data_IF_065251570323
#
_entry.id   IF_065251570323
#
_cell.length_a   1.000
_cell.length_b   1.000
_cell.length_c   1.000
_cell.angle_alpha   90.00
_cell.angle_beta   90.00
_cell.angle_gamma   90.00
#
_symmetry.space_group_name_H-M   'P 1'
#
loop_
_entity.id
_entity.type
_entity.pdbx_description
1 polymer ?
2 non-polymer ?
3 non-polymer ?
4 non-polymer ?
5 non-polymer ?
6 non-polymer ?
7 water ?
#
# COMPACT_ATOMS: atom_id res chain seq x y z
N UNK A 111 -37.62 5.13 34.88
CA UNK A 111 -36.54 5.53 33.98
C UNK A 111 -36.10 4.32 33.11
N UNK A 112 -36.06 4.53 31.76
CA UNK A 112 -35.79 3.39 30.86
C UNK A 112 -34.42 2.76 31.07
N UNK A 113 -34.19 1.63 30.40
CA UNK A 113 -33.01 0.82 30.66
C UNK A 113 -32.47 0.28 29.33
N UNK A 114 -31.44 0.94 28.81
CA UNK A 114 -30.97 0.76 27.44
C UNK A 114 -29.48 1.06 27.36
N UNK A 115 -28.80 0.40 26.43
CA UNK A 115 -27.40 0.66 26.14
C UNK A 115 -27.28 0.99 24.66
N UNK A 116 -26.53 2.06 24.35
CA UNK A 116 -26.27 2.45 22.96
C UNK A 116 -24.78 2.57 22.70
N UNK A 117 -24.36 2.09 21.54
CA UNK A 117 -22.97 2.23 21.12
C UNK A 117 -22.96 2.96 19.79
N UNK A 118 -21.93 3.77 19.59
CA UNK A 118 -21.80 4.51 18.35
C UNK A 118 -20.35 4.90 18.16
N UNK A 119 -19.98 5.20 16.92
CA UNK A 119 -18.64 5.67 16.65
C UNK A 119 -18.70 7.09 16.11
N UNK A 120 -17.72 7.90 16.53
CA UNK A 120 -17.70 9.32 16.26
C UNK A 120 -16.35 9.67 15.65
N UNK A 121 -16.31 10.19 14.42
CA UNK A 121 -15.02 10.42 13.77
C UNK A 121 -14.17 11.42 14.53
N UNK A 122 -12.85 11.19 14.51
CA UNK A 122 -11.89 12.17 14.96
C UNK A 122 -11.35 12.93 13.76
N UNK A 123 -10.77 14.09 14.03
CA UNK A 123 -10.03 14.81 13.00
C UNK A 123 -8.71 14.15 12.64
N UNK A 124 -8.13 13.36 13.54
CA UNK A 124 -6.84 12.78 13.20
C UNK A 124 -7.00 11.78 12.06
N UNK A 125 -6.08 11.83 11.10
CA UNK A 125 -6.13 10.96 9.93
C UNK A 125 -5.45 9.64 10.24
N UNK A 126 -5.88 8.60 9.52
CA UNK A 126 -5.13 7.36 9.46
C UNK A 126 -4.11 7.51 8.35
N UNK A 127 -2.89 7.10 8.64
CA UNK A 127 -1.83 7.20 7.66
C UNK A 127 -1.29 5.83 7.29
N UNK A 128 -0.40 5.86 6.33
CA UNK A 128 0.34 4.71 5.85
C UNK A 128 1.81 5.12 5.76
N UNK A 129 2.71 4.20 6.05
CA UNK A 129 4.13 4.55 6.13
C UNK A 129 4.88 3.93 4.96
N UNK A 130 5.62 4.76 4.23
CA UNK A 130 6.29 4.34 3.01
C UNK A 130 7.79 4.46 3.18
N UNK A 131 8.50 3.37 2.89
CA UNK A 131 9.95 3.27 3.01
C UNK A 131 10.53 3.01 1.63
N UNK A 132 11.47 3.86 1.21
CA UNK A 132 12.07 3.74 -0.11
C UNK A 132 13.59 3.83 0.03
N UNK A 133 14.31 3.02 -0.75
CA UNK A 133 15.77 3.06 -0.74
C UNK A 133 16.45 1.88 -0.05
N UNK A 134 15.72 1.03 0.66
CA UNK A 134 16.32 -0.11 1.34
C UNK A 134 17.16 -0.94 0.38
N UNK A 135 16.60 -1.30 -0.78
CA UNK A 135 17.34 -2.16 -1.71
C UNK A 135 18.64 -1.53 -2.19
N UNK A 136 18.80 -0.20 -2.05
CA UNK A 136 20.05 0.46 -2.47
C UNK A 136 21.20 0.17 -1.51
N UNK A 137 20.90 -0.01 -0.22
CA UNK A 137 21.85 -0.61 0.73
C UNK A 137 21.88 -2.12 0.55
N UNK A 138 21.42 -2.61 -0.60
CA UNK A 138 21.46 -4.04 -0.93
C UNK A 138 20.74 -4.87 0.12
N UNK A 139 19.79 -4.25 0.82
CA UNK A 139 18.82 -4.96 1.65
C UNK A 139 17.78 -5.59 0.74
N UNK A 140 17.35 -6.79 1.11
CA UNK A 140 16.34 -7.50 0.32
C UNK A 140 14.97 -6.97 0.72
N UNK A 141 14.21 -6.47 -0.26
CA UNK A 141 12.92 -5.86 0.06
C UNK A 141 11.93 -6.85 0.62
N UNK A 142 12.01 -8.13 0.19
CA UNK A 142 11.07 -9.11 0.70
C UNK A 142 11.24 -9.34 2.19
N UNK A 143 12.48 -9.55 2.63
CA UNK A 143 12.67 -9.78 4.06
C UNK A 143 12.56 -8.49 4.84
N UNK A 144 12.88 -7.35 4.20
CA UNK A 144 12.54 -6.07 4.80
C UNK A 144 11.05 -5.98 5.05
N UNK A 145 10.25 -6.33 4.03
CA UNK A 145 8.81 -6.25 4.18
C UNK A 145 8.35 -7.08 5.36
N UNK A 146 8.79 -8.36 5.41
CA UNK A 146 8.34 -9.25 6.49
C UNK A 146 8.86 -8.83 7.86
N UNK A 147 10.08 -8.29 7.92
CA UNK A 147 10.54 -7.74 9.19
C UNK A 147 9.59 -6.64 9.68
N UNK A 148 9.30 -5.66 8.78
CA UNK A 148 8.41 -4.56 9.14
C UNK A 148 7.06 -5.09 9.59
N UNK A 149 6.49 -6.00 8.79
CA UNK A 149 5.23 -6.62 9.15
C UNK A 149 5.25 -7.13 10.59
N UNK A 150 6.29 -7.90 10.96
CA UNK A 150 6.25 -8.51 12.28
C UNK A 150 6.62 -7.50 13.37
N UNK A 151 7.63 -6.64 13.14
CA UNK A 151 7.99 -5.74 14.23
C UNK A 151 6.86 -4.78 14.57
N UNK A 152 6.06 -4.42 13.59
CA UNK A 152 5.00 -3.46 13.83
C UNK A 152 3.63 -4.11 14.00
N UNK A 153 3.53 -5.41 13.74
CA UNK A 153 2.25 -6.13 13.85
C UNK A 153 1.18 -5.44 13.01
N UNK A 154 1.42 -5.52 11.69
CA UNK A 154 0.75 -4.66 10.72
C UNK A 154 1.13 -5.08 9.32
N UNK A 155 0.18 -5.06 8.38
CA UNK A 155 0.48 -5.53 7.04
C UNK A 155 1.45 -4.62 6.33
N UNK A 156 2.14 -5.17 5.34
CA UNK A 156 3.10 -4.43 4.53
C UNK A 156 3.25 -5.15 3.19
N UNK A 157 3.58 -4.38 2.16
CA UNK A 157 3.74 -4.96 0.83
C UNK A 157 4.80 -4.20 0.05
N UNK A 158 5.58 -4.92 -0.74
CA UNK A 158 6.46 -4.25 -1.70
C UNK A 158 5.58 -3.63 -2.77
N UNK A 159 5.68 -2.31 -2.93
CA UNK A 159 4.72 -1.54 -3.72
C UNK A 159 5.34 -0.75 -4.85
N UNK A 160 6.68 -0.72 -4.94
CA UNK A 160 7.41 -0.14 -6.05
C UNK A 160 8.58 -1.05 -6.30
N UNK A 161 9.53 -0.65 -7.15
CA UNK A 161 10.67 -1.55 -7.37
C UNK A 161 11.71 -1.43 -6.26
N UNK A 162 11.74 -0.30 -5.55
CA UNK A 162 12.48 -0.21 -4.30
C UNK A 162 11.64 0.59 -3.29
N UNK A 163 10.54 0.00 -2.82
CA UNK A 163 9.72 0.67 -1.82
C UNK A 163 8.71 -0.30 -1.24
N UNK A 164 8.42 -0.07 0.03
CA UNK A 164 7.55 -0.92 0.84
C UNK A 164 6.60 0.02 1.53
N UNK A 165 5.35 -0.41 1.70
CA UNK A 165 4.32 0.40 2.33
C UNK A 165 3.80 -0.37 3.52
N UNK A 166 3.78 0.28 4.69
CA UNK A 166 3.30 -0.32 5.92
C UNK A 166 2.00 0.36 6.29
N UNK A 167 1.03 -0.42 6.72
CA UNK A 167 -0.35 0.03 6.91
C UNK A 167 -0.62 0.75 8.23
N UNK A 168 0.27 1.64 8.67
CA UNK A 168 0.03 2.46 9.85
C UNK A 168 1.03 3.60 9.86
N UNK A 169 0.88 4.50 10.84
CA UNK A 169 1.83 5.59 11.04
C UNK A 169 2.88 5.11 12.02
N UNK A 170 4.07 4.80 11.51
CA UNK A 170 5.21 4.44 12.34
C UNK A 170 6.37 5.40 12.11
N UNK A 171 6.07 6.64 11.72
CA UNK A 171 7.12 7.57 11.29
C UNK A 171 8.01 8.02 12.45
N UNK A 172 7.54 7.87 13.70
CA UNK A 172 8.41 8.16 14.84
C UNK A 172 9.51 7.11 14.96
N UNK A 173 9.13 5.86 15.17
CA UNK A 173 10.10 4.80 15.41
C UNK A 173 10.87 4.42 14.15
N UNK A 174 10.26 4.57 12.97
CA UNK A 174 10.73 3.84 11.78
C UNK A 174 12.21 4.05 11.51
N UNK A 175 12.73 5.25 11.79
CA UNK A 175 14.15 5.50 11.59
C UNK A 175 14.98 4.63 12.53
N UNK A 176 14.78 4.79 13.84
CA UNK A 176 15.56 4.01 14.81
C UNK A 176 15.44 2.52 14.54
N UNK A 177 14.21 2.04 14.28
CA UNK A 177 13.98 0.62 13.97
C UNK A 177 14.81 0.20 12.76
N UNK A 178 14.80 1.02 11.71
CA UNK A 178 15.58 0.68 10.51
C UNK A 178 17.07 0.57 10.84
N UNK A 179 17.59 1.50 11.66
CA UNK A 179 19.03 1.55 11.90
C UNK A 179 19.49 0.46 12.88
N UNK A 180 18.70 0.21 13.92
CA UNK A 180 18.90 -0.99 14.73
C UNK A 180 19.04 -2.23 13.86
N UNK A 181 18.06 -2.49 12.99
CA UNK A 181 18.06 -3.73 12.25
C UNK A 181 19.12 -3.73 11.14
N UNK A 182 19.43 -2.57 10.57
CA UNK A 182 20.41 -2.48 9.48
C UNK A 182 21.38 -1.35 9.77
N UNK A 183 22.49 -1.63 10.45
CA UNK A 183 23.39 -0.54 10.87
C UNK A 183 24.10 0.16 9.71
N UNK A 184 24.23 -0.47 8.53
CA UNK A 184 24.66 0.24 7.33
C UNK A 184 24.04 1.63 7.22
N UNK A 185 22.75 1.74 7.55
CA UNK A 185 21.98 2.95 7.30
C UNK A 185 22.38 4.04 8.28
N UNK A 186 23.32 4.89 7.88
CA UNK A 186 23.77 5.93 8.80
C UNK A 186 22.88 7.14 8.72
N UNK A 187 23.01 8.00 9.74
CA UNK A 187 22.03 9.06 9.94
C UNK A 187 21.96 10.03 8.76
N UNK A 188 23.06 10.19 8.01
CA UNK A 188 23.09 11.10 6.86
C UNK A 188 22.62 10.44 5.57
N UNK A 189 21.91 9.32 5.65
CA UNK A 189 21.39 8.69 4.45
C UNK A 189 19.96 8.23 4.60
N UNK A 190 19.32 8.45 5.75
CA UNK A 190 17.90 8.18 5.94
C UNK A 190 17.21 9.49 6.36
N UNK A 191 16.19 9.88 5.60
CA UNK A 191 15.54 11.17 5.73
C UNK A 191 14.03 11.01 5.94
N UNK A 192 13.49 11.73 6.92
CA UNK A 192 12.04 11.79 7.16
C UNK A 192 11.50 12.99 6.39
N UNK A 193 10.86 12.72 5.26
CA UNK A 193 10.30 13.78 4.43
C UNK A 193 9.23 14.59 5.17
N UNK A 194 8.09 13.96 5.43
CA UNK A 194 6.92 14.65 5.96
C UNK A 194 5.64 14.18 5.29
N UNK A 195 4.92 15.08 4.62
CA UNK A 195 3.68 14.74 3.89
C UNK A 195 3.55 15.51 2.57
N UNK B 110 -7.45 50.00 -8.27
CA UNK B 110 -6.22 49.85 -7.50
C UNK B 110 -5.57 48.50 -7.83
N UNK B 111 -4.26 48.41 -7.61
CA UNK B 111 -3.46 47.20 -7.83
C UNK B 111 -2.40 47.12 -6.74
N UNK B 112 -2.36 46.04 -5.97
CA UNK B 112 -1.46 45.99 -4.80
C UNK B 112 -0.03 45.62 -5.18
N UNK B 113 0.91 46.08 -4.34
CA UNK B 113 2.32 45.72 -4.48
C UNK B 113 2.59 44.59 -3.51
N UNK B 114 2.30 43.36 -3.95
CA UNK B 114 2.14 42.23 -3.04
C UNK B 114 2.54 40.94 -3.75
N UNK B 115 3.31 40.09 -3.07
CA UNK B 115 3.59 38.75 -3.55
C UNK B 115 2.63 37.80 -2.87
N UNK B 116 1.91 37.01 -3.65
CA UNK B 116 1.11 35.92 -3.11
C UNK B 116 1.73 34.58 -3.47
N UNK B 117 1.60 33.65 -2.53
CA UNK B 117 2.00 32.26 -2.69
C UNK B 117 0.74 31.41 -2.58
N UNK B 118 0.65 30.38 -3.40
CA UNK B 118 -0.45 29.44 -3.24
C UNK B 118 -0.01 28.10 -3.81
N UNK B 119 -0.81 27.08 -3.50
CA UNK B 119 -0.60 25.68 -3.80
C UNK B 119 -1.84 25.20 -4.54
N UNK B 120 -1.66 24.45 -5.63
CA UNK B 120 -2.76 24.13 -6.53
C UNK B 120 -2.69 22.63 -6.77
N UNK B 121 -3.72 21.87 -6.38
CA UNK B 121 -3.70 20.42 -6.62
C UNK B 121 -3.68 20.11 -8.10
N UNK B 122 -2.73 19.28 -8.50
CA UNK B 122 -2.44 18.98 -9.90
C UNK B 122 -2.82 17.55 -10.29
N UNK B 123 -2.94 16.66 -9.31
CA UNK B 123 -3.20 15.24 -9.56
C UNK B 123 -3.46 14.55 -8.24
N UNK B 124 -4.44 13.64 -8.28
CA UNK B 124 -4.91 12.82 -7.17
C UNK B 124 -3.78 11.98 -6.56
N UNK B 125 -3.89 11.75 -5.26
CA UNK B 125 -3.10 10.74 -4.55
C UNK B 125 -2.99 9.48 -5.40
N UNK B 126 -1.74 9.03 -5.66
CA UNK B 126 -1.57 7.79 -6.42
C UNK B 126 -1.78 6.58 -5.51
N UNK B 127 -2.19 5.47 -6.11
CA UNK B 127 -2.65 4.29 -5.39
C UNK B 127 -2.14 3.06 -6.15
N UNK B 128 -1.91 1.97 -5.42
CA UNK B 128 -1.72 0.68 -6.06
C UNK B 128 -2.87 -0.22 -5.61
N UNK B 129 -3.18 -1.22 -6.41
CA UNK B 129 -4.26 -2.14 -6.07
C UNK B 129 -3.67 -3.51 -5.76
N UNK B 130 -4.00 -4.03 -4.60
CA UNK B 130 -3.49 -5.30 -4.13
C UNK B 130 -4.54 -6.38 -4.32
N UNK B 131 -4.14 -7.48 -4.96
CA UNK B 131 -4.99 -8.65 -5.16
C UNK B 131 -4.39 -9.86 -4.43
N UNK B 132 -5.17 -10.48 -3.56
CA UNK B 132 -4.73 -11.66 -2.79
C UNK B 132 -5.77 -12.75 -2.84
N UNK B 133 -5.30 -14.00 -2.74
CA UNK B 133 -6.18 -15.16 -2.68
C UNK B 133 -6.36 -15.89 -3.99
N UNK B 134 -5.83 -15.34 -5.08
CA UNK B 134 -5.97 -15.97 -6.39
C UNK B 134 -5.49 -17.42 -6.36
N UNK B 135 -4.37 -17.70 -5.65
CA UNK B 135 -3.82 -19.06 -5.62
C UNK B 135 -4.78 -20.06 -4.95
N UNK B 136 -5.56 -19.63 -3.95
CA UNK B 136 -6.54 -20.52 -3.33
C UNK B 136 -7.58 -21.03 -4.32
N UNK B 137 -7.56 -20.57 -5.56
CA UNK B 137 -8.47 -21.01 -6.62
C UNK B 137 -7.71 -21.66 -7.77
N UNK B 138 -6.46 -22.03 -7.54
CA UNK B 138 -5.64 -22.70 -8.55
C UNK B 138 -5.36 -21.78 -9.74
N UNK B 139 -5.34 -20.49 -9.51
CA UNK B 139 -4.97 -19.54 -10.57
C UNK B 139 -3.48 -19.29 -10.50
N UNK B 140 -2.82 -19.32 -11.65
CA UNK B 140 -1.37 -19.13 -11.69
C UNK B 140 -1.05 -17.65 -11.50
N UNK B 141 -0.22 -17.34 -10.51
CA UNK B 141 0.01 -15.94 -10.17
C UNK B 141 0.76 -15.21 -11.26
N UNK B 142 1.72 -15.86 -11.93
CA UNK B 142 2.41 -15.12 -13.00
C UNK B 142 1.53 -14.97 -14.23
N UNK B 143 0.64 -15.93 -14.49
CA UNK B 143 -0.39 -15.71 -15.51
C UNK B 143 -1.27 -14.53 -15.12
N UNK B 144 -1.76 -14.53 -13.88
CA UNK B 144 -2.60 -13.43 -13.43
C UNK B 144 -1.85 -12.11 -13.48
N UNK B 145 -0.59 -12.11 -13.05
CA UNK B 145 0.24 -10.92 -13.14
C UNK B 145 0.32 -10.41 -14.57
N UNK B 146 0.63 -11.30 -15.52
CA UNK B 146 0.76 -10.88 -16.92
C UNK B 146 -0.59 -10.47 -17.51
N UNK B 147 -1.67 -11.14 -17.13
CA UNK B 147 -2.98 -10.72 -17.60
C UNK B 147 -3.33 -9.32 -17.11
N UNK B 148 -3.17 -9.09 -15.80
CA UNK B 148 -3.47 -7.77 -15.24
C UNK B 148 -2.66 -6.69 -15.94
N UNK B 149 -1.36 -6.94 -16.11
CA UNK B 149 -0.49 -5.95 -16.75
C UNK B 149 -1.01 -5.54 -18.12
N UNK B 150 -1.69 -6.47 -18.81
CA UNK B 150 -2.18 -6.23 -20.16
C UNK B 150 -3.56 -5.61 -20.16
N UNK B 151 -4.50 -6.17 -19.37
CA UNK B 151 -5.86 -5.62 -19.35
C UNK B 151 -5.90 -4.21 -18.81
N UNK B 152 -4.88 -3.79 -18.06
CA UNK B 152 -4.86 -2.47 -17.46
C UNK B 152 -3.73 -1.59 -17.99
N UNK B 153 -2.85 -2.14 -18.81
CA UNK B 153 -1.78 -1.37 -19.45
C UNK B 153 -0.95 -0.68 -18.38
N UNK B 154 -0.32 -1.50 -17.54
CA UNK B 154 0.21 -1.00 -16.28
C UNK B 154 1.00 -2.11 -15.59
N UNK B 155 2.10 -1.71 -14.94
CA UNK B 155 2.96 -2.69 -14.30
C UNK B 155 2.20 -3.48 -13.26
N UNK B 156 2.49 -4.78 -13.20
CA UNK B 156 1.99 -5.65 -12.15
C UNK B 156 3.08 -6.64 -11.82
N UNK B 157 3.04 -7.15 -10.59
CA UNK B 157 4.10 -8.05 -10.18
C UNK B 157 3.67 -8.81 -8.94
N UNK B 158 4.18 -10.03 -8.83
CA UNK B 158 3.92 -10.88 -7.66
C UNK B 158 4.84 -10.43 -6.54
N UNK B 159 4.26 -9.93 -5.44
CA UNK B 159 5.03 -9.31 -4.37
C UNK B 159 5.08 -10.14 -3.11
N UNK B 160 4.57 -11.37 -3.14
CA UNK B 160 4.45 -12.18 -1.94
C UNK B 160 3.72 -13.46 -2.28
N UNK B 161 3.65 -14.38 -1.31
CA UNK B 161 3.33 -15.77 -1.64
C UNK B 161 2.03 -15.88 -2.43
N UNK B 162 1.05 -15.05 -2.12
CA UNK B 162 -0.24 -15.08 -2.82
C UNK B 162 -0.78 -13.67 -3.00
N UNK B 163 0.07 -12.75 -3.45
CA UNK B 163 -0.28 -11.35 -3.54
C UNK B 163 0.25 -10.74 -4.82
N UNK B 164 -0.59 -9.95 -5.49
CA UNK B 164 -0.18 -9.16 -6.63
C UNK B 164 -0.48 -7.68 -6.37
N UNK B 165 0.48 -6.83 -6.71
CA UNK B 165 0.35 -5.40 -6.65
C UNK B 165 0.39 -4.90 -8.08
N UNK B 166 -0.72 -4.26 -8.51
CA UNK B 166 -0.80 -3.52 -9.77
C UNK B 166 -0.56 -2.04 -9.50
N UNK B 167 0.18 -1.40 -10.40
CA UNK B 167 0.68 -0.04 -10.17
C UNK B 167 -0.34 1.05 -10.53
N UNK B 168 -1.62 0.86 -10.25
CA UNK B 168 -2.59 1.93 -10.35
C UNK B 168 -3.80 1.55 -9.51
N UNK B 169 -4.78 2.46 -9.49
CA UNK B 169 -6.08 2.21 -8.86
C UNK B 169 -7.02 1.62 -9.90
N UNK B 170 -7.37 0.35 -9.73
CA UNK B 170 -8.31 -0.32 -10.62
C UNK B 170 -9.39 -1.02 -9.83
N UNK B 171 -9.71 -0.47 -8.65
CA UNK B 171 -10.66 -1.07 -7.73
C UNK B 171 -12.10 -0.97 -8.22
N UNK B 172 -12.37 -0.06 -9.17
CA UNK B 172 -13.72 0.02 -9.74
C UNK B 172 -14.05 -1.21 -10.59
N UNK B 173 -13.10 -1.67 -11.42
CA UNK B 173 -13.32 -2.75 -12.38
C UNK B 173 -12.77 -4.12 -11.97
N UNK B 174 -11.81 -4.19 -11.05
CA UNK B 174 -10.98 -5.39 -10.95
C UNK B 174 -11.82 -6.61 -10.52
N UNK B 175 -12.85 -6.42 -9.71
CA UNK B 175 -13.66 -7.59 -9.35
C UNK B 175 -14.43 -8.10 -10.57
N UNK B 176 -14.95 -7.20 -11.41
CA UNK B 176 -15.60 -7.69 -12.62
C UNK B 176 -14.59 -8.32 -13.57
N UNK B 177 -13.43 -7.68 -13.75
CA UNK B 177 -12.36 -8.27 -14.56
C UNK B 177 -11.96 -9.65 -14.04
N UNK B 178 -11.82 -9.78 -12.72
CA UNK B 178 -11.36 -11.04 -12.15
C UNK B 178 -12.40 -12.13 -12.34
N UNK B 179 -13.69 -11.81 -12.14
CA UNK B 179 -14.69 -12.87 -12.26
C UNK B 179 -14.88 -13.30 -13.72
N UNK B 180 -14.72 -12.37 -14.66
CA UNK B 180 -14.93 -12.72 -16.06
C UNK B 180 -13.78 -13.55 -16.60
N UNK B 181 -12.55 -13.27 -16.15
CA UNK B 181 -11.40 -14.03 -16.62
C UNK B 181 -11.34 -15.40 -15.95
N UNK B 182 -11.71 -15.47 -14.67
CA UNK B 182 -11.70 -16.71 -13.90
C UNK B 182 -13.05 -16.89 -13.23
N UNK B 183 -14.04 -17.44 -13.94
CA UNK B 183 -15.38 -17.55 -13.35
C UNK B 183 -15.44 -18.44 -12.13
N UNK B 184 -14.38 -19.20 -11.84
CA UNK B 184 -14.36 -20.03 -10.63
C UNK B 184 -14.58 -19.20 -9.38
N UNK B 185 -14.22 -17.91 -9.42
CA UNK B 185 -14.29 -17.03 -8.26
C UNK B 185 -15.73 -16.52 -8.17
N UNK B 186 -16.53 -17.17 -7.34
CA UNK B 186 -17.95 -16.86 -7.18
C UNK B 186 -18.14 -15.53 -6.45
N UNK B 187 -19.40 -15.08 -6.41
CA UNK B 187 -19.73 -13.75 -5.88
C UNK B 187 -19.31 -13.62 -4.41
N UNK B 188 -19.65 -14.60 -3.58
CA UNK B 188 -19.50 -14.42 -2.14
C UNK B 188 -18.15 -14.91 -1.59
N UNK B 189 -17.15 -15.12 -2.45
CA UNK B 189 -15.76 -15.30 -2.00
C UNK B 189 -14.82 -14.40 -2.80
N UNK B 190 -15.24 -13.17 -3.09
CA UNK B 190 -14.35 -12.10 -3.49
C UNK B 190 -14.92 -10.83 -2.89
N UNK B 191 -14.04 -9.89 -2.54
CA UNK B 191 -14.44 -8.79 -1.66
C UNK B 191 -13.48 -7.63 -1.82
N UNK B 192 -14.04 -6.42 -1.78
CA UNK B 192 -13.28 -5.17 -1.83
C UNK B 192 -13.12 -4.65 -0.40
N UNK B 193 -11.90 -4.76 0.15
CA UNK B 193 -11.65 -4.33 1.53
C UNK B 193 -11.55 -2.82 1.67
N UNK B 194 -11.74 -2.06 0.59
CA UNK B 194 -11.60 -0.63 0.61
C UNK B 194 -10.15 -0.19 0.69
N UNK B 195 -9.83 0.52 1.78
CA UNK B 195 -8.48 1.00 2.03
C UNK B 195 -8.34 1.56 3.45
X LIG C 1 -4.83 -0.95 12.13
X LIG C 1 -3.98 0.16 10.43
X LIG C 1 -4.98 -0.26 11.08
X LIG C 1 -6.38 0.05 10.59
X LIG C 1 -7.29 -0.65 11.38
X LIG C 1 -6.53 -0.40 9.15
X LIG C 1 -5.93 -1.65 8.94
X LIG C 1 -8.01 -0.52 8.94
X LIG C 1 -8.78 -0.19 9.88
X LIG C 1 -8.47 -0.94 7.85
X LIG D 1 2.36 -12.52 3.92
X LIG D 1 1.96 -11.88 1.85
X LIG D 1 2.76 -12.24 2.76
X LIG D 1 4.26 -12.37 2.47
X LIG D 1 4.53 -12.03 1.14
X LIG D 1 4.66 -13.81 2.72
X LIG D 1 3.58 -14.61 2.35
X LIG D 1 5.90 -14.18 1.91
X LIG D 1 6.80 -14.90 2.42
X LIG D 1 6.03 -13.77 0.72
X LIG E 1 -2.70 4.94 12.26
X LIG E 1 -3.80 3.97 12.32
X LIG E 1 -1.45 4.28 12.65
X LIG E 1 -2.98 6.06 13.16
X LIG E 1 -2.51 5.48 10.92
X LIG F 1 8.51 2.50 -9.31
X LIG F 1 8.57 1.05 -9.44
X LIG F 1 8.61 2.86 -7.90
X LIG F 1 7.25 2.99 -9.86
X LIG F 1 9.62 3.12 -10.04
X LIG G 1 -3.37 -5.13 10.16
X LIG G 1 -3.10 -4.78 11.35
X LIG G 1 -3.42 -4.40 9.09
X LIG G 1 -3.67 -6.69 10.00
X LIG H 1 9.74 5.46 -3.51
X LIG I 1 -1.73 -1.87 11.41
X LIG J 1 -4.64 -4.38 4.51
X LIG J 1 -4.83 -2.46 5.53
X LIG J 1 -5.04 -3.18 4.51
X LIG J 1 -5.80 -2.61 3.29
X LIG J 1 -5.60 -1.23 3.12
X LIG J 1 -7.29 -2.92 3.40
X LIG J 1 -7.43 -4.28 3.68
X LIG J 1 -8.00 -2.12 4.51
X LIG J 1 -7.68 -2.36 5.71
X LIG J 1 -8.88 -1.25 4.24
X LIG K 1 -7.96 12.05 4.53
X LIG K 1 -6.76 13.70 3.67
X LIG K 1 -7.33 12.56 3.55
X LIG K 1 -7.24 11.79 2.23
X LIG K 1 -6.42 12.47 1.31
X LIG K 1 -8.61 11.43 1.62
X LIG K 1 -9.59 12.44 1.79
X LIG K 1 -8.42 11.08 0.15
X LIG K 1 -8.32 9.85 -0.14
X LIG K 1 -8.34 11.97 -0.75
X LIG L 1 7.12 -10.67 -16.69
X LIG L 1 6.87 -11.96 -15.94
X LIG L 1 7.41 -9.56 -15.72
X LIG L 1 5.90 -10.32 -17.52
X LIG L 1 8.27 -10.87 -17.65
X LIG M 1 -3.81 5.46 -11.93
X LIG M 1 -3.05 5.59 -10.68
X LIG M 1 -3.15 4.55 -12.91
X LIG M 1 -3.95 6.79 -12.53
X LIG M 1 -5.14 4.91 -11.60
X LIG N 1 3.75 1.41 -15.13
X LIG N 1 4.30 0.35 -14.74
X LIG N 1 2.55 1.78 -14.97
X LIG N 1 4.66 2.43 -15.90
X LIG O 1 -4.09 -9.49 4.02
X LIG O 1 -4.16 -8.37 4.65
X LIG O 1 -4.19 -9.70 2.73
X LIG O 1 -3.85 -10.78 4.92
X LIG P 1 -2.27 -10.22 1.02
X LIG Q 1 -0.17 2.40 -14.25
#
# INVERSE_FOLDING_TARGET
MAADISESSGADCKGDPRNSAKLDADYPLRVLYCGVCSLPTEYCEYMPDVAKCRQWLEKNFPNEFAKLTVENSPKQEAGISEGQGTAGEEEEKKKQKRGGRGQIKQKKKTVPQKVTIAKIPRAKKKYVTRVCGLATFEIDLKEAQRFFAQKFSCGASVTGEDEIIIQGDFTDDIIDVIQEKWPEVDDDSIEDLGEVKK
MAADISESSGADCKGDPRNSAKLDADYPLRVLYCGVCSLPTEYCEYMPDVAKCRQWLEKNFPNEFAKLTVENSPKQEAGISEGQGTAGEEEEKKKQKRGGRGQIKQKKKTVPQKVTIAKIPRAKKKYVTRVCGLATFEIDLKEAQRFFAQKFSCGASVTGEDEIIIQGDFTDDIIDVIQEKWPEVDDDSIEDLGEVKK
TLA O1 O11 C1 C2 O2 C3 O3 C4 O4 O41
TLA O1 O11 C1 C2 O2 C3 O3 C4 O4 O41
SO4 S O1 O2 O3 O4
SO4 S O1 O2 O3 O4
ACT C O OXT CH3
HG HG
HG HG
TLA O1 O11 C1 C2 O2 C3 O3 C4 O4 O41
TLA O1 O11 C1 C2 O2 C3 O3 C4 O4 O41
PO4 P O1 O2 O3 O4
SO4 S O1 O2 O3 O4
ACT C O OXT CH3
ACT C O OXT CH3
HG HG
HG HG
#
